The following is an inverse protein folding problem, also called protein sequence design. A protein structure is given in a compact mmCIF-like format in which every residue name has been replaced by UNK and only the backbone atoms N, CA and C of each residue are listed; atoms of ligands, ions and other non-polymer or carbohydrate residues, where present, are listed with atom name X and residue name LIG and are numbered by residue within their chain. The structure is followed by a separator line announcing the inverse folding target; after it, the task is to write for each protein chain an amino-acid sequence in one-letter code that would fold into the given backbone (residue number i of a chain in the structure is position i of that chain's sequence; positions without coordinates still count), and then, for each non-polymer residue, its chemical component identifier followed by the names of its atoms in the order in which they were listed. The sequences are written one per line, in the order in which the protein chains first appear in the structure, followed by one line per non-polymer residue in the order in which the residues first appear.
data_IF_894678258349
#
_entry.id   IF_894678258349
#
_cell.length_a   1.000
_cell.length_b   1.000
_cell.length_c   1.000
_cell.angle_alpha   90.00
_cell.angle_beta   90.00
_cell.angle_gamma   90.00
#
_symmetry.space_group_name_H-M   'P 1'
#
loop_
_entity.id
_entity.type
_entity.pdbx_description
1 polymer ?
#
# COMPACT_ATOMS: atom_id res chain seq x y z
N UNK A 1 22.67 18.17 19.85
CA UNK A 1 22.00 16.97 20.93
C UNK A 1 20.38 17.64 20.74
N UNK A 2 20.04 16.88 20.12
CA UNK A 2 18.12 16.45 19.58
C UNK A 2 17.76 15.70 20.45
N UNK A 3 16.78 16.20 21.07
CA UNK A 3 15.68 15.32 22.17
C UNK A 3 15.20 14.35 21.39
N UNK A 4 15.16 13.08 21.83
CA UNK A 4 14.35 12.57 20.76
C UNK A 4 13.22 11.79 21.71
N UNK A 5 12.09 12.42 21.03
CA UNK A 5 10.74 11.72 21.34
C UNK A 5 10.73 10.42 20.39
N UNK A 6 9.89 9.52 22.13
CA UNK A 6 9.94 8.22 22.01
C UNK A 6 9.38 7.09 21.03
N UNK A 7 8.71 7.93 19.56
CA UNK A 7 7.85 7.65 18.65
C UNK A 7 8.72 7.41 16.93
N UNK A 8 9.74 7.71 16.67
CA UNK A 8 10.47 7.39 15.41
C UNK A 8 10.97 5.90 15.73
N UNK A 9 10.43 5.51 15.26
CA UNK A 9 10.64 3.96 14.02
C UNK A 9 11.12 4.54 13.19
N UNK A 10 12.24 3.99 12.99
CA UNK A 10 12.80 4.59 11.30
C UNK A 10 12.14 4.17 10.24
N UNK A 11 10.71 4.82 10.53
CA UNK A 11 10.23 5.01 9.24
C UNK A 11 10.11 6.44 7.96
N UNK A 12 9.69 6.07 6.89
CA UNK A 12 9.63 6.84 5.92
C UNK A 12 9.80 8.33 6.07
N UNK A 13 11.35 8.95 5.82
CA UNK A 13 11.73 10.24 5.69
C UNK A 13 10.79 10.54 4.77
N UNK A 14 9.61 11.74 4.87
CA UNK A 14 9.28 12.38 3.84
C UNK A 14 10.06 13.54 3.31
N UNK A 15 10.04 13.69 2.09
CA UNK A 15 10.39 15.03 1.34
C UNK A 15 10.56 16.23 1.09
N UNK A 16 8.59 16.28 1.55
CA UNK A 16 8.11 17.22 2.37
C UNK A 16 6.75 16.77 3.28
N UNK A 17 6.52 18.04 3.61
CA UNK A 17 5.28 18.09 4.27
C UNK A 17 3.96 17.09 3.46
N UNK A 18 3.14 16.23 4.41
CA UNK A 18 2.79 15.12 3.77
C UNK A 18 1.09 15.67 2.77
N UNK A 19 0.63 16.65 3.60
CA UNK A 19 -0.26 17.94 2.98
C UNK A 19 0.43 17.84 1.46
N UNK A 20 1.45 18.29 1.49
CA UNK A 20 2.02 18.64 -0.17
C UNK A 20 2.41 17.55 -0.86
N UNK A 21 2.65 16.97 -0.14
CA UNK A 21 2.79 15.23 -1.31
C UNK A 21 1.37 14.98 -1.46
N UNK A 22 0.16 15.18 -0.89
CA UNK A 22 -1.31 15.09 -1.59
C UNK A 22 -1.41 16.16 -2.79
N UNK A 23 -0.89 16.90 -2.40
CA UNK A 23 -1.29 18.08 -3.40
C UNK A 23 -0.22 17.98 -4.78
N UNK A 24 0.59 17.79 -4.74
CA UNK A 24 1.67 17.17 -5.89
C UNK A 24 0.77 16.18 -6.72
N UNK A 25 0.44 14.73 -5.88
CA UNK A 25 -0.40 13.89 -6.27
C UNK A 25 -1.50 14.10 -7.16
N UNK A 26 -2.22 15.02 -6.50
CA UNK A 26 -3.13 15.64 -7.44
C UNK A 26 -2.56 16.45 -8.51
N UNK A 27 -1.74 17.09 -8.66
CA UNK A 27 -1.26 17.94 -9.96
C UNK A 27 -0.70 17.14 -11.19
N UNK A 28 -0.46 15.69 -10.33
CA UNK A 28 0.27 14.74 -11.31
C UNK A 28 -1.05 13.50 -11.60
N UNK A 29 -1.86 14.19 -11.52
CA UNK A 29 -3.59 13.50 -12.07
C UNK A 29 -2.98 11.80 -10.87
N UNK A 30 -2.39 11.54 -9.67
CA UNK A 30 -2.91 10.67 -9.11
C UNK A 30 -4.15 10.70 -8.10
N UNK A 31 -4.56 9.63 -8.14
CA UNK A 31 -5.77 9.93 -7.09
C UNK A 31 -5.62 8.97 -6.17
N UNK A 32 -5.73 9.20 -4.96
CA UNK A 32 -6.13 8.65 -3.68
C UNK A 32 -7.04 7.06 -4.13
N UNK A 33 -6.84 5.96 -3.01
CA UNK A 33 -8.22 5.46 -3.58
C UNK A 33 -8.86 4.53 -1.96
N UNK A 34 -10.04 5.10 -1.92
CA UNK A 34 -10.81 5.08 -1.07
C UNK A 34 -11.22 3.62 -0.40
N UNK A 35 -10.77 3.02 1.00
CA UNK A 35 -10.91 1.93 1.50
C UNK A 35 -12.88 1.95 1.73
N UNK A 36 -13.24 0.71 1.39
CA UNK A 36 -14.86 0.35 1.33
C UNK A 36 -14.77 -0.99 2.05
N UNK A 37 -16.25 -1.35 1.90
CA UNK A 37 -16.33 -2.38 3.06
C UNK A 37 -15.89 -3.90 1.50
N UNK A 38 -16.28 -3.73 0.32
CA UNK A 38 -15.92 -4.69 -0.69
C UNK A 38 -14.44 -4.69 -0.60
N UNK A 39 -13.48 -4.13 -0.54
CA UNK A 39 -11.94 -4.06 -0.69
C UNK A 39 -11.97 -4.90 0.70
N UNK A 40 -12.35 -4.88 2.10
CA UNK A 40 -11.86 -5.03 3.29
C UNK A 40 -12.73 -6.42 3.33
N UNK A 41 -13.77 -6.91 2.74
CA UNK A 41 -14.16 -8.28 2.46
C UNK A 41 -13.15 -9.17 1.48
N UNK A 42 -12.57 -8.70 0.62
CA UNK A 42 -11.46 -9.11 -0.33
C UNK A 42 -10.61 -9.68 0.23
N UNK A 43 -9.80 -8.07 0.96
CA UNK A 43 -8.60 -8.36 1.98
C UNK A 43 -9.35 -9.91 3.06
N UNK A 44 -9.97 -10.04 3.31
CA UNK A 44 -10.47 -11.47 4.56
C UNK A 44 -10.40 -12.44 3.88
N UNK A 45 -10.90 -12.35 2.85
CA UNK A 45 -10.80 -13.59 1.61
C UNK A 45 -9.63 -13.79 1.10
N UNK A 46 -8.30 -13.40 1.22
CA UNK A 46 -7.06 -13.22 0.75
C UNK A 46 -6.46 -14.43 0.99
N UNK A 47 -5.32 -15.43 0.40
CA UNK A 47 -5.06 -16.50 0.58
C UNK A 47 -3.64 -15.79 2.15
N UNK A 48 -3.70 -16.43 3.16
CA UNK A 48 -2.55 -16.19 4.12
C UNK A 48 -1.41 -16.90 3.68
N UNK A 49 -0.24 -15.99 3.48
CA UNK A 49 0.93 -16.93 3.81
C UNK A 49 1.83 -16.86 4.54
N UNK A 50 2.75 -17.27 5.19
CA UNK A 50 3.26 -16.99 6.38
C UNK A 50 4.61 -16.29 5.88
N UNK A 51 5.25 -16.00 4.98
CA UNK A 51 6.25 -15.37 4.33
C UNK A 51 5.92 -13.75 4.13
N UNK A 52 4.41 -13.68 3.89
CA UNK A 52 3.71 -12.47 3.23
C UNK A 52 2.51 -12.18 4.50
N UNK A 53 3.03 -11.23 5.71
CA UNK A 53 1.68 -11.10 6.94
C UNK A 53 1.61 -9.48 6.79
N UNK A 54 2.47 -8.54 5.88
CA UNK A 54 2.42 -7.58 6.19
C UNK A 54 0.78 -7.21 6.01
N UNK A 55 0.03 -6.30 6.99
CA UNK A 55 -1.35 -6.35 6.64
C UNK A 55 -1.90 -4.75 5.50
N UNK A 56 -0.63 -4.04 5.04
CA UNK A 56 -0.81 -2.77 4.47
C UNK A 56 -0.47 -3.53 3.01
N UNK A 57 0.52 -4.48 2.82
CA UNK A 57 1.07 -4.86 1.12
C UNK A 57 -0.70 -6.25 1.05
N UNK A 58 -0.84 -6.53 2.21
CA UNK A 58 -2.19 -7.48 1.61
C UNK A 58 -3.56 -6.45 1.32
N UNK A 59 -3.44 -5.11 1.68
CA UNK A 59 -4.71 -4.59 1.44
C UNK A 59 -4.77 -3.72 0.08
N UNK A 60 -3.44 -3.47 -0.31
CA UNK A 60 -3.32 -3.41 -1.16
C UNK A 60 -3.35 -4.15 -2.63
N UNK A 61 -3.47 -5.55 -2.37
CA UNK A 61 -3.45 -6.75 -3.33
C UNK A 61 -4.96 -6.87 -3.19
N UNK A 62 -5.35 -6.85 -2.15
CA UNK A 62 -6.86 -7.01 -1.84
C UNK A 62 -7.83 -6.33 -2.45
N UNK A 63 -7.27 -4.81 -2.65
CA UNK A 63 -7.83 -3.61 -3.13
C UNK A 63 -7.59 -3.83 -4.53
N UNK A 64 -6.50 -3.88 -5.05
CA UNK A 64 -6.20 -4.32 -6.70
C UNK A 64 -7.03 -5.29 -7.29
N UNK A 65 -7.03 -6.22 -6.70
CA UNK A 65 -7.70 -7.79 -7.33
C UNK A 65 -9.25 -7.35 -7.22
N UNK A 66 -9.79 -6.09 -5.99
CA UNK A 66 -11.35 -6.11 -6.20
C UNK A 66 -11.61 -4.92 -6.87
N UNK A 67 -10.67 -4.18 -7.31
CA UNK A 67 -11.02 -2.80 -8.08
C UNK A 67 -10.34 -2.93 -9.27
N UNK A 68 -9.80 -4.80 -9.56
CA UNK A 68 -9.65 -4.67 -11.17
C UNK A 68 -7.91 -4.13 -11.67
N UNK A 69 -7.29 -3.22 -10.49
CA UNK A 69 -6.20 -3.03 -10.83
C UNK A 69 -4.93 -3.44 -10.94
N UNK A 70 -3.83 -3.31 -11.59
CA UNK A 70 -2.42 -3.21 -11.56
C UNK A 70 -1.63 -2.67 -10.61
N UNK A 71 -1.12 -3.54 -9.70
CA UNK A 71 -0.27 -3.03 -9.15
C UNK A 71 1.38 -2.93 -9.25
N UNK A 72 2.23 -1.34 -9.16
CA UNK A 72 3.47 -1.65 -9.54
C UNK A 72 4.19 -1.74 -7.75
N UNK A 73 5.10 -2.55 -8.16
CA UNK A 73 6.06 -3.07 -6.98
C UNK A 73 6.70 -3.89 -7.32
N UNK A 74 8.68 -3.42 -6.79
CA UNK A 74 9.53 -3.91 -6.66
C UNK A 74 9.27 -5.48 -6.03
N UNK A 75 8.22 -5.42 -4.52
CA UNK A 75 8.74 -6.66 -3.49
C UNK A 75 8.03 -7.96 -4.31
N UNK A 76 9.30 -8.58 -4.11
CA UNK A 76 9.03 -10.18 -4.20
C UNK A 76 7.99 -10.82 -3.66
N UNK A 77 7.33 -10.50 -2.85
CA UNK A 77 5.87 -11.16 -2.38
C UNK A 77 4.78 -11.06 -2.90
N UNK A 78 4.61 -10.07 -3.73
CA UNK A 78 3.38 -9.60 -4.75
C UNK A 78 2.92 -10.73 -5.69
N UNK A 79 3.90 -11.18 -6.37
CA UNK A 79 3.87 -12.41 -7.02
C UNK A 79 3.21 -13.41 -6.50
N UNK A 80 3.50 -13.79 -4.86
CA UNK A 80 2.61 -14.88 -4.13
C UNK A 80 1.20 -15.00 -4.51
N UNK A 81 0.64 -14.02 -5.26
CA UNK A 81 -0.81 -13.85 -5.61
C UNK A 81 -0.99 -13.40 -7.27
N UNK A 82 -1.21 -14.54 -7.52
CA UNK A 82 -1.07 -14.59 -9.07
C UNK A 82 -2.04 -13.89 -10.05
N UNK A 83 -3.14 -13.64 -9.08
CA UNK A 83 -4.57 -13.21 -9.89
C UNK A 83 -4.53 -11.94 -9.88
N UNK A 84 -2.75 -11.33 -9.31
CA UNK A 84 -3.21 -9.70 -9.08
C UNK A 84 -2.03 -9.31 -10.48
N UNK A 85 -2.46 -8.37 -11.14
CA UNK A 85 -1.35 -8.48 -12.21
C UNK A 85 -0.19 -7.31 -11.55
N UNK A 86 0.84 -7.75 -11.60
CA UNK A 86 2.24 -6.77 -11.31
C UNK A 86 3.15 -6.60 -12.34
N UNK A 87 3.42 -5.12 -12.04
CA UNK A 87 4.30 -4.49 -13.49
C UNK A 87 5.50 -3.72 -12.64
N UNK A 88 6.74 -4.18 -12.79
CA UNK A 88 7.73 -3.52 -12.71
C UNK A 88 8.44 -2.38 -13.68
#
# INVERSE_FOLDING_TARGET
MISMNRWTIWKLVLPDPIESIFEKAIENQIKTIHLSPPQLTAYQALPFFEDHRDPFDRLIIATALKDSLSIISNDPKFPLYPAAQIIW
#
